data_IF_472071575617
#
_entry.id   IF_472071575617
#
_cell.length_a   1.000
_cell.length_b   1.000
_cell.length_c   1.000
_cell.angle_alpha   90.00
_cell.angle_beta   90.00
_cell.angle_gamma   90.00
#
_symmetry.space_group_name_H-M   'P 1'
#
loop_
_entity.id
_entity.type
_entity.pdbx_description
1 polymer ?
#
# COMPACT_ATOMS: atom_id res chain seq x y z
N UNK A 1 19.16 -1.24 -16.42
CA UNK A 1 19.38 -2.31 -15.52
C UNK A 1 20.31 -3.36 -14.74
N UNK A 2 21.75 -2.77 -15.00
CA UNK A 2 22.74 -3.32 -14.13
C UNK A 2 22.72 -2.76 -11.99
N UNK A 3 22.06 -1.75 -12.28
CA UNK A 3 21.84 -0.94 -10.83
C UNK A 3 20.90 -1.75 -9.87
N UNK A 4 19.28 -2.15 -10.96
CA UNK A 4 18.20 -2.92 -10.02
C UNK A 4 18.92 -4.44 -9.82
N UNK A 5 19.22 -5.23 -10.76
CA UNK A 5 19.89 -6.40 -10.53
C UNK A 5 20.87 -6.10 -9.37
N UNK A 6 21.68 -5.51 -9.13
CA UNK A 6 22.68 -5.59 -8.40
C UNK A 6 22.42 -5.40 -6.65
N UNK A 7 21.13 -4.46 -6.97
CA UNK A 7 20.42 -4.32 -5.53
C UNK A 7 19.52 -5.49 -5.20
N UNK A 8 18.86 -6.09 -5.61
CA UNK A 8 17.90 -7.39 -5.62
C UNK A 8 19.30 -8.33 -5.02
N UNK A 9 20.47 -8.69 -5.95
CA UNK A 9 21.40 -9.26 -5.34
C UNK A 9 21.70 -9.20 -3.62
N UNK A 10 22.37 -7.95 -4.02
CA UNK A 10 22.87 -7.49 -2.57
C UNK A 10 22.09 -7.65 -1.63
N UNK A 11 20.62 -7.41 -1.43
CA UNK A 11 19.64 -7.71 -0.86
C UNK A 11 19.22 -8.87 -0.80
N UNK A 12 19.37 -10.08 -1.30
CA UNK A 12 19.46 -11.49 -1.32
C UNK A 12 20.54 -12.12 -0.21
N UNK A 13 21.73 -11.47 -0.61
CA UNK A 13 22.64 -11.76 -0.03
C UNK A 13 22.59 -11.41 1.37
N UNK A 14 22.12 -9.92 1.58
CA UNK A 14 21.84 -9.92 3.09
C UNK A 14 20.64 -10.53 4.14
N UNK A 15 20.05 -11.53 2.93
CA UNK A 15 18.83 -12.31 4.00
C UNK A 15 17.53 -11.71 3.78
N UNK A 16 17.26 -10.31 3.52
CA UNK A 16 16.10 -9.95 3.15
C UNK A 16 15.07 -10.48 2.66
N UNK A 17 13.67 -10.97 3.36
CA UNK A 17 12.93 -11.38 2.79
C UNK A 17 11.99 -11.09 1.27
N UNK A 18 11.50 -9.06 1.51
CA UNK A 18 10.74 -8.70 1.13
C UNK A 18 11.63 -7.77 0.27
N UNK A 19 11.71 -7.50 -1.17
CA UNK A 19 11.48 -5.75 -1.74
C UNK A 19 10.18 -5.26 -2.03
N UNK A 20 10.30 -3.92 -1.52
CA UNK A 20 9.39 -3.19 -2.00
C UNK A 20 9.77 -2.11 -3.07
N UNK A 21 8.88 -1.77 -4.11
CA UNK A 21 9.41 -0.93 -4.98
C UNK A 21 8.35 0.21 -4.86
N UNK A 22 8.25 1.81 -5.09
CA UNK A 22 7.62 2.52 -4.89
C UNK A 22 7.67 3.10 -6.24
N UNK A 23 6.79 2.91 -7.20
CA UNK A 23 6.78 3.84 -8.60
C UNK A 23 6.04 4.95 -8.53
N UNK A 24 7.05 5.65 -9.26
CA UNK A 24 6.19 7.04 -9.64
C UNK A 24 4.89 6.81 -11.02
N UNK A 25 3.98 7.47 -10.65
CA UNK A 25 2.87 7.19 -11.61
C UNK A 25 4.12 7.42 -13.36
N UNK A 26 3.28 6.98 -14.12
CA UNK A 26 4.20 7.03 -16.10
C UNK A 26 4.58 5.90 -16.00
N UNK A 27 4.29 5.78 -17.61
CA UNK A 27 4.51 4.41 -18.45
C UNK A 27 5.97 4.59 -18.75
N UNK A 28 6.72 4.10 -18.15
CA UNK A 28 8.36 4.04 -18.06
C UNK A 28 9.05 2.47 -18.08
N UNK A 29 9.94 2.21 -18.54
CA UNK A 29 10.74 1.03 -19.06
C UNK A 29 10.89 0.29 -17.64
N UNK A 30 11.24 0.92 -16.92
CA UNK A 30 11.79 0.55 -15.58
C UNK A 30 10.38 0.24 -14.70
N UNK A 31 9.12 1.43 -14.79
CA UNK A 31 7.93 1.11 -14.14
C UNK A 31 7.60 -0.58 -14.63
N UNK A 32 7.81 -0.97 -15.62
CA UNK A 32 7.44 -2.26 -16.58
C UNK A 32 8.36 -3.45 -16.13
N UNK A 33 9.52 -2.98 -16.14
CA UNK A 33 10.45 -3.96 -15.56
C UNK A 33 10.39 -4.35 -14.01
N UNK A 34 9.64 -3.31 -12.90
CA UNK A 34 9.45 -3.37 -11.73
C UNK A 34 8.28 -4.33 -11.29
N UNK A 35 7.04 -3.80 -12.52
CA UNK A 35 5.60 -4.48 -12.35
C UNK A 35 5.86 -6.29 -13.12
N UNK A 36 6.93 -6.18 -13.68
CA UNK A 36 6.88 -7.92 -14.28
C UNK A 36 7.97 -8.68 -13.36
N UNK A 37 8.71 -8.06 -12.78
CA UNK A 37 9.57 -8.71 -11.61
C UNK A 37 8.93 -8.75 -10.34
N UNK A 38 7.66 -8.64 -10.14
CA UNK A 38 7.05 -8.36 -8.87
C UNK A 38 6.39 -9.54 -8.82
N UNK A 39 6.24 -10.24 -7.11
CA UNK A 39 5.14 -11.39 -6.97
C UNK A 39 3.43 -10.93 -6.31
N UNK A 40 3.82 -9.71 -6.00
CA UNK A 40 2.44 -8.73 -5.74
C UNK A 40 2.48 -7.52 -6.49
N UNK A 41 1.02 -6.93 -6.66
CA UNK A 41 1.05 -5.67 -7.07
C UNK A 41 0.17 -5.24 -6.60
N UNK A 42 0.43 -3.94 -5.41
CA UNK A 42 -0.84 -3.08 -4.69
C UNK A 42 -0.94 -2.01 -5.52
N UNK A 43 -2.25 -1.45 -5.68
CA UNK A 43 -2.58 0.04 -6.53
C UNK A 43 -3.29 0.31 -5.37
N UNK A 44 -2.98 1.79 -4.47
CA UNK A 44 -3.49 2.37 -4.07
C UNK A 44 -4.24 3.55 -4.13
N UNK A 45 -5.43 3.72 -3.72
CA UNK A 45 -6.36 4.59 -3.92
C UNK A 45 -7.58 5.58 -2.91
N UNK A 46 -8.13 6.78 -3.17
CA UNK A 46 -8.87 7.08 -2.15
C UNK A 46 -9.83 6.99 -2.62
N UNK A 47 -11.41 6.87 -1.87
CA UNK A 47 -12.54 7.17 -2.35
C UNK A 47 -13.36 8.86 -2.72
N UNK A 48 -12.41 8.80 -3.67
CA UNK A 48 -12.76 10.68 -4.37
C UNK A 48 -12.77 10.00 -6.15
N UNK A 49 -13.66 10.84 -6.82
CA UNK A 49 -13.52 10.04 -8.52
C UNK A 49 -12.56 10.38 -8.89
N UNK A 50 -11.91 10.90 -8.77
CA UNK A 50 -10.56 11.58 -9.38
C UNK A 50 -9.45 10.16 -9.15
N UNK A 51 -9.58 9.70 -7.88
CA UNK A 51 -8.49 9.08 -7.61
C UNK A 51 -8.64 7.48 -7.80
N UNK A 52 -10.29 7.28 -7.86
CA UNK A 52 -10.63 5.96 -8.48
C UNK A 52 -10.29 6.02 -10.36
N UNK A 53 -10.73 7.00 -10.68
CA UNK A 53 -10.49 7.38 -12.29
C UNK A 53 -8.83 6.68 -12.69
N UNK A 54 -8.23 7.18 -11.50
CA UNK A 54 -6.88 6.93 -12.05
C UNK A 54 -6.32 5.71 -11.51
N UNK A 55 -6.62 5.27 -10.40
CA UNK A 55 -6.40 3.89 -10.05
C UNK A 55 -6.88 2.42 -11.28
N UNK A 56 -8.08 3.09 -11.80
CA UNK A 56 -8.52 1.92 -12.56
C UNK A 56 -7.84 2.45 -13.89
N UNK A 57 -7.56 3.35 -14.22
CA UNK A 57 -6.55 3.33 -15.59
C UNK A 57 -4.89 2.55 -15.21
N UNK A 58 -4.60 3.05 -13.62
CA UNK A 58 -3.43 2.04 -13.85
C UNK A 58 -3.40 0.82 -13.34
N UNK A 59 -4.74 0.12 -13.13
CA UNK A 59 -5.22 -1.31 -12.91
C UNK A 59 -5.44 -1.85 -15.15
N UNK A 60 -5.94 -1.14 -15.30
CA UNK A 60 -6.06 -1.40 -16.93
C UNK A 60 -4.38 -1.96 -17.65
N UNK A 61 -3.70 -0.51 -17.18
CA UNK A 61 -2.23 -0.75 -17.41
C UNK A 61 -1.20 -1.64 -17.01
N UNK A 62 -1.57 -2.13 -15.89
CA UNK A 62 -0.75 -3.45 -15.56
C UNK A 62 -1.57 -4.61 -15.55
N UNK A 63 -3.01 -4.86 -16.16
CA UNK A 63 -2.90 -5.92 -16.67
C UNK A 63 -2.72 -6.18 -18.14
N UNK A 64 -2.95 -4.77 -19.26
CA UNK A 64 -2.77 -5.18 -20.43
C UNK A 64 -0.80 -5.13 -20.54
N UNK A 65 -0.23 -5.03 -19.50
CA UNK A 65 1.49 -5.20 -19.27
C UNK A 65 1.43 -6.73 -19.01
N UNK A 66 0.53 -7.34 -17.73
CA UNK A 66 0.50 -8.70 -17.47
C UNK A 66 0.57 -9.75 -19.06
N UNK A 67 -0.52 -9.36 -19.44
CA UNK A 67 -1.60 -10.13 -20.89
C UNK A 67 -0.31 -10.47 -22.10
N UNK A 68 0.57 -9.01 -22.03
CA UNK A 68 1.29 -8.93 -23.59
C UNK A 68 2.45 -9.68 -22.89
N UNK A 69 3.51 -9.85 -21.64
CA UNK A 69 4.40 -10.28 -21.41
C UNK A 69 3.86 -11.86 -20.74
N UNK A 70 2.41 -12.45 -21.02
CA UNK A 70 2.05 -13.59 -20.64
C UNK A 70 2.39 -14.00 -19.16
N UNK A 71 2.11 -12.91 -17.93
CA UNK A 71 2.49 -13.33 -16.78
C UNK A 71 1.29 -12.91 -15.68
N UNK A 72 0.82 -13.86 -15.02
CA UNK A 72 -0.26 -14.02 -14.07
C UNK A 72 0.14 -13.76 -12.58
N UNK A 73 0.45 -12.33 -12.30
CA UNK A 73 1.19 -11.97 -10.93
C UNK A 73 -0.45 -11.03 -10.14
N UNK A 74 -0.60 -11.99 -9.17
CA UNK A 74 -1.47 -11.23 -7.77
C UNK A 74 -1.92 -9.12 -8.00
N UNK A 75 -2.63 -8.71 -8.51
CA UNK A 75 -2.71 -7.44 -8.54
C UNK A 75 -4.32 -6.55 -7.74
N UNK A 76 -4.24 -5.96 -6.43
CA UNK A 76 -5.18 -5.79 -5.79
C UNK A 76 -5.29 -4.34 -5.25
N UNK A 77 -6.07 -3.75 -5.40
CA UNK A 77 -6.35 -2.30 -4.85
C UNK A 77 -6.62 -1.87 -4.06
N UNK A 78 -5.96 -1.00 -3.07
CA UNK A 78 -5.80 -0.50 -1.36
C UNK A 78 -6.12 0.64 -1.34
N UNK A 79 -7.43 0.39 -0.98
CA UNK A 79 -8.28 1.68 -0.05
C UNK A 79 -7.66 2.44 0.19
N UNK A 80 -7.09 3.74 0.36
CA UNK A 80 -6.16 4.98 1.45
C UNK A 80 -7.40 5.49 2.12
N UNK A 81 -7.22 6.21 2.89
CA UNK A 81 -7.79 7.24 3.76
C UNK A 81 -9.23 7.35 3.83
N UNK A 82 -9.57 6.11 3.88
CA UNK A 82 -11.17 5.44 4.15
C UNK A 82 -11.65 6.73 5.89
N UNK A 83 -13.04 7.39 5.26
CA UNK A 83 -13.02 7.60 6.72
C UNK A 83 -13.52 6.33 7.68
N UNK A 84 -13.06 7.07 9.32
CA UNK A 84 -13.35 5.94 10.48
C UNK A 84 -14.68 6.29 10.81
N UNK A 85 -15.66 6.98 10.47
CA UNK A 85 -17.43 7.00 10.39
C UNK A 85 -17.86 6.62 9.41
N UNK A 86 -19.49 6.76 9.07
CA UNK A 86 -19.94 6.26 8.50
C UNK A 86 -19.80 6.96 6.64
N UNK A 87 -19.48 6.17 5.82
CA UNK A 87 -19.41 6.46 4.52
C UNK A 87 -20.29 7.85 3.93
N UNK A 88 -20.03 8.93 3.21
CA UNK A 88 -20.91 9.40 2.44
C UNK A 88 -21.62 8.71 1.55
N UNK A 89 -22.57 8.77 0.94
CA UNK A 89 -23.57 8.11 -0.26
C UNK A 89 -22.31 7.82 -1.30
N UNK A 90 -21.82 9.26 -2.05
CA UNK A 90 -20.94 9.41 -2.74
C UNK A 90 -19.44 8.22 -2.55
N UNK A 91 -18.95 7.98 -1.45
CA UNK A 91 -17.64 7.01 -1.13
C UNK A 91 -18.20 5.75 -0.71
N UNK A 92 -19.61 5.30 -0.55
CA UNK A 92 -20.00 4.19 -0.88
C UNK A 92 -19.83 3.98 -1.83
N UNK A 93 -21.04 4.48 -2.68
CA UNK A 93 -20.78 4.00 -4.72
C UNK A 93 -19.49 3.61 -4.96
N UNK A 94 -18.36 4.64 -4.77
CA UNK A 94 -17.04 4.43 -5.15
C UNK A 94 -16.35 3.05 -4.69
N UNK A 95 -17.01 3.18 -3.30
CA UNK A 95 -16.25 1.95 -2.55
C UNK A 95 -17.01 0.20 -3.19
N UNK A 96 -18.31 0.57 -3.99
CA UNK A 96 -18.85 -0.55 -4.54
C UNK A 96 -18.14 -1.23 -5.85
N UNK A 97 -18.29 0.41 -6.40
CA UNK A 97 -17.38 0.44 -8.25
C UNK A 97 -16.50 -0.65 -7.74
N UNK A 98 -15.42 -0.35 -6.80
CA UNK A 98 -14.43 -0.97 -6.65
C UNK A 98 -14.10 -2.82 -5.90
N UNK A 99 -15.63 -2.94 -5.45
CA UNK A 99 -15.40 -4.51 -5.27
C UNK A 99 -15.53 -5.16 -6.20
N UNK A 100 -15.94 -4.76 -7.68
CA UNK A 100 -15.76 -5.19 -8.69
C UNK A 100 -13.86 -5.97 -9.47
N UNK A 101 -13.07 -5.40 -8.13
CA UNK A 101 -11.93 -5.87 -8.41
C UNK A 101 -11.69 -6.74 -7.30
N UNK A 102 -9.96 -7.05 -7.49
CA UNK A 102 -9.51 -7.89 -6.03
C UNK A 102 -9.18 -6.37 -5.35
N UNK A 103 -9.95 -6.73 -4.30
CA UNK A 103 -9.69 -5.41 -3.33
C UNK A 103 -8.72 -5.87 -2.20
N UNK A 104 -8.47 -5.31 -1.17
CA UNK A 104 -7.41 -5.50 0.37
C UNK A 104 -8.88 -5.66 0.65
N UNK A 105 -9.58 -6.60 1.86
CA UNK A 105 -9.96 -6.58 2.68
C UNK A 105 -10.31 -5.53 3.88
N UNK A 106 -8.47 -5.38 4.18
CA UNK A 106 -8.94 -4.27 5.43
C UNK A 106 -8.59 -3.30 4.57
N UNK A 107 -9.43 -1.94 4.67
CA UNK A 107 -9.08 -0.27 4.12
C UNK A 107 -7.55 0.18 4.93
N UNK A 108 -6.87 1.55 4.51
CA UNK A 108 -6.57 1.86 5.44
C UNK A 108 -7.14 3.18 5.74
N UNK A 109 -7.47 3.68 6.92
CA UNK A 109 -8.36 4.64 7.51
C UNK A 109 -7.62 5.65 7.32
N UNK A 110 -8.24 6.72 7.64
CA UNK A 110 -7.65 8.32 7.58
C UNK A 110 -7.05 8.63 8.81
N UNK A 111 -6.42 8.74 9.23
CA UNK A 111 -5.72 9.00 10.86
C UNK A 111 -4.84 9.77 10.84
N UNK A 112 -5.05 10.81 11.61
CA UNK A 112 -3.55 12.14 12.03
C UNK A 112 -2.44 11.80 12.28
N UNK A 113 -2.01 10.25 12.73
CA UNK A 113 -0.72 9.78 13.00
C UNK A 113 -0.44 9.63 11.62
N UNK A 114 -0.95 9.34 10.65
CA UNK A 114 -0.32 8.77 9.09
C UNK A 114 0.21 10.53 8.15
N UNK A 115 -0.33 11.30 9.21
CA UNK A 115 -0.60 12.69 8.24
C UNK A 115 0.97 13.25 9.05
N UNK A 116 0.96 13.09 10.68
CA UNK A 116 2.32 14.10 11.80
C UNK A 116 3.62 12.92 11.20
N UNK A 117 3.53 11.77 10.38
CA UNK A 117 4.55 11.36 10.44
C UNK A 117 5.72 12.18 9.55
N UNK A 118 5.13 12.98 8.90
CA UNK A 118 5.91 13.94 8.29
C UNK A 118 7.00 14.78 9.50
N UNK A 119 6.29 14.91 10.51
CA UNK A 119 6.67 16.10 11.51
C UNK A 119 7.10 14.86 12.66
N UNK A 120 6.38 14.13 12.61
CA UNK A 120 7.31 13.58 14.18
C UNK A 120 7.65 12.07 14.11
N UNK A 121 8.37 11.81 12.45
CA UNK A 121 8.94 10.65 12.14
C UNK A 121 8.41 9.57 11.91
N UNK A 122 8.89 7.77 11.89
CA UNK A 122 7.88 6.71 11.46
C UNK A 122 7.32 6.38 12.69
N UNK A 123 5.98 5.64 12.67
CA UNK A 123 5.15 5.36 13.53
C UNK A 123 5.77 4.34 14.58
N UNK A 124 6.01 3.47 14.00
CA UNK A 124 6.83 2.54 15.38
C UNK A 124 7.49 3.08 16.14
N UNK A 125 8.74 3.94 15.58
CA UNK A 125 9.57 4.70 15.99
C UNK A 125 9.03 5.92 17.15
N UNK A 126 8.19 6.09 16.61
CA UNK A 126 6.94 7.43 17.41
C UNK A 126 6.52 6.49 18.95
N UNK A 127 6.00 5.20 18.24
CA UNK A 127 5.38 4.62 19.51
C UNK A 127 6.21 3.90 20.95
N UNK A 128 7.61 3.99 20.07
CA UNK A 128 8.80 2.84 21.07
C UNK A 128 8.96 4.29 21.60
N UNK A 129 9.53 6.14 21.00
CA UNK A 129 9.82 6.58 22.05
C UNK A 129 8.54 7.05 23.11
N UNK A 130 7.56 7.16 22.65
CA UNK A 130 6.09 7.58 23.40
C UNK A 130 5.73 6.23 24.79
N UNK A 131 6.78 4.95 24.73
CA UNK A 131 6.35 4.54 26.24
C UNK A 131 6.75 4.71 26.98
N UNK A 132 7.72 5.47 27.18
CA UNK A 132 9.06 6.35 28.19
C UNK A 132 7.50 7.95 28.76
N UNK A 133 6.99 8.08 28.15
CA UNK A 133 6.18 9.00 29.07
C UNK A 133 4.58 8.76 29.12
N UNK A 134 4.08 8.50 30.78
CA UNK A 134 2.72 8.50 31.18
C UNK A 134 1.79 9.42 30.53
N UNK A 135 1.86 10.46 29.99
CA UNK A 135 1.05 12.05 29.91
C UNK A 135 0.59 11.85 28.47
N UNK A 136 1.27 10.62 27.48
CA UNK A 136 0.87 10.91 26.05
C UNK A 136 0.12 9.68 26.07
N UNK A 137 -0.41 8.87 26.98
CA UNK A 137 -1.23 7.57 26.79
C UNK A 137 -2.21 7.70 25.89
N UNK A 138 -2.99 8.54 25.80
CA UNK A 138 -3.76 8.15 24.56
C UNK A 138 -3.48 8.83 23.07
N UNK A 139 -2.51 9.44 23.20
CA UNK A 139 -1.82 9.55 21.61
C UNK A 139 -1.32 8.36 21.29
N UNK A 140 -0.87 7.68 22.22
CA UNK A 140 -0.22 6.54 21.95
C UNK A 140 -1.66 5.17 21.95
N UNK A 141 -2.67 4.99 22.23
CA UNK A 141 -3.70 4.58 21.93
C UNK A 141 -4.41 4.38 20.29
N UNK A 142 -4.09 5.70 19.66
CA UNK A 142 -4.26 6.07 18.71
C UNK A 142 -3.25 5.65 17.21
N UNK A 143 -2.30 6.13 17.86
CA UNK A 143 -1.10 5.32 17.46
C UNK A 143 -1.03 3.73 17.18
N UNK A 144 -1.57 3.48 18.34
CA UNK A 144 -1.30 1.54 17.90
C UNK A 144 -2.46 1.04 17.29
N UNK A 145 -3.38 1.48 17.12
CA UNK A 145 -4.46 1.18 16.26
C UNK A 145 -3.88 1.17 14.96
N UNK A 146 -3.20 2.10 14.81
CA UNK A 146 -3.20 2.37 13.59
C UNK A 146 -1.73 1.87 13.19
N UNK A 147 -1.32 1.50 14.32
CA UNK A 147 0.09 0.36 13.87
C UNK A 147 -0.73 -1.03 13.61
N UNK A 148 -1.76 -1.34 14.27
CA UNK A 148 -2.43 -2.79 14.21
C UNK A 148 -3.01 -3.11 12.37
N UNK A 149 -3.67 -1.74 11.83
CA UNK A 149 -4.02 -1.54 10.23
C UNK A 149 -2.76 -1.78 10.01
N UNK A 150 -1.93 -1.31 9.98
CA UNK A 150 -0.15 -1.67 8.58
C UNK A 150 0.20 -3.15 9.37
N UNK A 151 0.01 -3.86 10.32
CA UNK A 151 0.08 -5.36 10.61
C UNK A 151 -0.54 -5.96 10.09
N UNK A 152 -2.02 -6.13 9.99
CA UNK A 152 -2.91 -6.30 8.91
C UNK A 152 -2.36 -6.32 7.50
N UNK A 153 -2.07 -5.42 6.96
CA UNK A 153 -1.88 -5.36 5.27
C UNK A 153 -0.17 -6.01 5.46
N UNK A 154 0.27 -5.99 6.41
CA UNK A 154 1.60 -7.06 6.44
C UNK A 154 1.61 -8.07 6.25
N UNK A 155 0.52 -8.67 6.72
CA UNK A 155 -0.21 -10.02 6.85
C UNK A 155 -0.51 -10.27 5.64
N UNK A 156 -0.73 -9.77 4.80
CA UNK A 156 -1.44 -9.83 3.71
C UNK A 156 -0.53 -10.24 2.75
N UNK A 157 0.62 -9.40 2.49
CA UNK A 157 1.81 -9.61 1.86
C UNK A 157 2.50 -10.81 2.59
N UNK A 158 2.72 -11.14 3.76
CA UNK A 158 3.12 -12.57 3.90
C UNK A 158 2.04 -13.87 3.34
N UNK A 159 1.53 -13.92 3.40
CA UNK A 159 0.06 -14.79 3.33
C UNK A 159 -0.10 -14.84 0.86
N UNK A 160 0.80 -13.70 0.61
CA UNK A 160 0.81 -14.04 -0.96
C UNK A 160 2.05 -15.29 -1.41
N UNK A 161 2.65 -15.85 -0.60
CA UNK A 161 4.09 -16.31 -0.67
C UNK A 161 3.49 -17.83 -0.33
N UNK A 162 2.12 -18.08 -0.47
CA UNK A 162 1.47 -19.65 -0.06
C UNK A 162 1.29 -20.77 -1.62
#
# INVERSE_FOLDING_TARGET
MSLLEAAYEDAELQGFDYALADTHGGSSELNNTIIASSNLLLIPTMLTPLDIDEALSTYRYVIELLLSENLVIPTAVLRQRVPVGRLTTSQRAMSDMLASLPVVQSPMHERDAFAAMKERGMLHLTLLNMRSDPTMRFLERNLRITMEELVTISKLIGEAEG
#
